data_IF_755358307908
#
_entry.id   IF_755358307908
#
_cell.length_a   1.000
_cell.length_b   1.000
_cell.length_c   1.000
_cell.angle_alpha   90.00
_cell.angle_beta   90.00
_cell.angle_gamma   90.00
#
_symmetry.space_group_name_H-M   'P 1'
#
loop_
_entity.id
_entity.type
_entity.pdbx_description
1 polymer ?
#
# COMPACT_ATOMS: atom_id res chain seq x y z
N UNK A 1 -10.69 45.60 -29.92
CA UNK A 1 -11.05 44.48 -29.50
C UNK A 1 -10.31 43.50 -29.94
N UNK A 2 -10.52 42.36 -28.80
CA UNK A 2 -9.26 40.98 -28.49
C UNK A 2 -9.97 40.82 -27.98
N UNK A 3 -11.37 39.47 -28.13
CA UNK A 3 -11.91 38.49 -27.38
C UNK A 3 -10.72 37.89 -26.95
N UNK A 4 -10.04 37.63 -25.67
CA UNK A 4 -9.60 36.43 -24.88
C UNK A 4 -10.38 35.43 -24.61
N UNK A 5 -10.15 34.33 -25.18
CA UNK A 5 -10.87 33.17 -24.99
C UNK A 5 -10.65 32.71 -23.54
N UNK A 6 -11.25 33.15 -22.54
CA UNK A 6 -11.39 32.29 -21.62
C UNK A 6 -12.04 30.90 -21.49
N UNK A 7 -11.04 30.34 -21.83
CA UNK A 7 -11.25 28.79 -21.62
C UNK A 7 -12.06 28.14 -20.11
N UNK A 8 -13.58 28.27 -19.89
CA UNK A 8 -14.34 27.92 -18.56
C UNK A 8 -13.51 27.04 -18.33
N UNK A 9 -13.26 26.28 -17.22
CA UNK A 9 -12.70 25.28 -16.63
C UNK A 9 -13.84 24.20 -16.73
N UNK A 10 -13.66 23.17 -17.43
CA UNK A 10 -14.45 22.24 -17.24
C UNK A 10 -14.61 21.90 -15.68
N UNK A 11 -15.62 21.18 -15.07
CA UNK A 11 -15.80 20.87 -13.89
C UNK A 11 -14.63 20.23 -13.78
N UNK A 12 -13.72 20.20 -13.00
CA UNK A 12 -12.41 19.63 -12.91
C UNK A 12 -13.14 18.50 -11.78
N UNK A 13 -13.33 16.88 -12.59
CA UNK A 13 -13.26 16.40 -11.50
C UNK A 13 -12.17 16.06 -10.63
N UNK A 14 -11.97 16.69 -9.54
CA UNK A 14 -11.23 17.00 -8.51
C UNK A 14 -10.58 15.73 -7.72
N UNK A 15 -9.36 14.93 -8.45
CA UNK A 15 -8.86 13.87 -8.24
C UNK A 15 -7.53 14.43 -7.50
N UNK A 16 -6.91 13.83 -6.59
CA UNK A 16 -5.89 14.08 -5.11
C UNK A 16 -4.92 13.20 -5.95
N UNK A 17 -3.60 13.42 -5.94
CA UNK A 17 -2.34 12.92 -5.84
C UNK A 17 -2.64 11.81 -4.69
N UNK A 18 -2.18 10.33 -5.10
CA UNK A 18 -2.19 9.65 -3.70
C UNK A 18 -0.46 8.99 -4.26
N UNK A 19 0.25 8.49 -3.63
CA UNK A 19 1.17 7.30 -3.64
C UNK A 19 0.89 6.15 -3.14
N UNK A 20 1.33 4.77 -3.65
CA UNK A 20 1.20 3.47 -3.61
C UNK A 20 2.46 2.71 -3.55
N UNK A 21 2.28 1.64 -2.70
CA UNK A 21 4.02 0.30 -2.84
C UNK A 21 2.80 -0.64 -2.53
N UNK A 22 4.04 -1.73 -3.01
CA UNK A 22 3.10 -3.31 -3.31
C UNK A 22 3.94 -3.38 -1.74
N UNK A 23 3.11 -4.50 -1.01
CA UNK A 23 3.65 -5.22 0.07
C UNK A 23 4.17 -6.44 -0.81
N UNK A 24 5.53 -7.29 -0.95
CA UNK A 24 6.02 -8.03 -1.28
C UNK A 24 6.18 -9.34 -0.41
N UNK A 25 6.21 -10.59 -0.71
CA UNK A 25 6.65 -11.65 0.50
C UNK A 25 7.57 -12.35 -0.64
N UNK A 26 8.58 -12.64 0.03
CA UNK A 26 10.10 -13.03 -0.42
C UNK A 26 10.18 -13.72 0.53
N UNK A 27 9.61 -15.58 0.39
CA UNK A 27 9.55 -16.56 1.67
C UNK A 27 11.26 -16.84 1.61
N UNK A 28 11.73 -17.10 0.91
CA UNK A 28 13.18 -17.33 0.36
C UNK A 28 14.29 -15.99 0.18
N UNK A 29 14.98 -15.55 1.02
CA UNK A 29 15.78 -14.14 0.63
C UNK A 29 16.60 -14.68 0.00
N UNK A 30 17.76 -15.41 -0.06
CA UNK A 30 18.60 -16.21 -0.59
C UNK A 30 17.87 -16.57 -2.43
N UNK A 31 16.97 -16.49 -2.79
CA UNK A 31 16.34 -17.04 -3.83
C UNK A 31 16.17 -16.01 -4.49
N UNK A 32 15.49 -15.02 -3.54
CA UNK A 32 14.63 -13.76 -4.15
C UNK A 32 13.72 -13.42 -4.76
N UNK A 33 12.76 -14.75 -4.68
CA UNK A 33 11.78 -15.16 -5.63
C UNK A 33 10.21 -14.23 -4.34
N UNK A 34 9.57 -13.74 -5.43
CA UNK A 34 8.31 -12.92 -4.45
C UNK A 34 7.14 -13.18 -5.22
N UNK A 35 5.96 -12.76 -4.67
CA UNK A 35 4.63 -12.61 -5.16
C UNK A 35 4.29 -11.30 -4.28
N UNK A 36 3.49 -10.78 -4.88
CA UNK A 36 2.57 -9.36 -4.14
C UNK A 36 1.60 -9.97 -3.12
N UNK A 37 1.57 -9.40 -1.79
CA UNK A 37 0.66 -10.21 -1.24
C UNK A 37 -0.25 -8.96 -0.43
N UNK A 38 -0.26 -7.90 -0.66
CA UNK A 38 -1.06 -6.42 -0.59
C UNK A 38 -0.39 -5.00 -1.10
N UNK A 39 -1.20 -4.27 -0.78
CA UNK A 39 -0.94 -3.02 -1.41
C UNK A 39 -0.55 -1.69 0.22
N UNK A 40 0.04 -0.77 -0.24
CA UNK A 40 -0.28 0.60 0.40
C UNK A 40 -0.75 1.37 0.14
N UNK A 41 -1.65 2.78 0.22
CA UNK A 41 -1.79 3.76 -0.48
C UNK A 41 -2.02 5.24 0.83
N UNK A 42 -1.26 6.05 0.14
CA UNK A 42 -1.59 7.46 1.02
C UNK A 42 -1.72 8.39 -0.14
N UNK A 43 -2.76 9.02 0.86
CA UNK A 43 -2.95 10.54 0.18
C UNK A 43 -2.86 11.48 1.08
N UNK A 44 -2.07 12.33 0.64
CA UNK A 44 -1.57 13.50 1.44
C UNK A 44 -2.96 14.39 1.71
N UNK A 45 -3.39 15.14 0.34
CA UNK A 45 -4.47 15.78 0.62
C UNK A 45 -6.02 15.25 1.54
N UNK A 46 -6.09 14.16 1.52
CA UNK A 46 -7.22 13.52 2.21
C UNK A 46 -6.73 13.48 3.83
N UNK A 47 -5.33 13.13 3.76
CA UNK A 47 -4.52 12.53 5.11
C UNK A 47 -5.01 11.36 5.65
N UNK A 48 -5.14 10.64 4.09
CA UNK A 48 -5.13 9.15 4.53
C UNK A 48 -4.08 8.10 4.32
N UNK A 49 -4.06 7.10 4.89
CA UNK A 49 -2.88 5.78 4.96
C UNK A 49 -3.73 4.61 5.18
N UNK A 50 -4.04 3.86 4.37
CA UNK A 50 -4.42 2.28 4.54
C UNK A 50 -3.85 1.37 4.01
N UNK A 51 -3.79 0.09 4.30
CA UNK A 51 -3.31 -1.52 3.94
C UNK A 51 -4.52 -2.15 3.43
N UNK A 52 -4.41 -3.08 2.25
CA UNK A 52 -4.62 -3.92 2.04
C UNK A 52 -4.29 -5.30 1.89
N UNK A 53 -4.17 -6.54 2.48
CA UNK A 53 -3.87 -7.83 2.21
C UNK A 53 -4.35 -8.79 1.89
N UNK A 54 -3.61 -9.76 0.95
CA UNK A 54 -4.20 -11.17 -0.05
C UNK A 54 -3.00 -11.47 0.16
N UNK A 55 -2.82 -13.03 0.95
CA UNK A 55 -1.96 -14.36 0.78
C UNK A 55 -2.16 -15.00 -0.41
N UNK A 56 -2.08 -15.55 -1.12
CA UNK A 56 -2.12 -16.78 -1.94
C UNK A 56 -1.11 -17.81 -1.13
N UNK A 57 -1.76 -18.63 -0.70
CA UNK A 57 -1.07 -19.23 -0.14
C UNK A 57 -0.64 -20.82 -0.99
N UNK A 58 -0.96 -20.97 -2.00
CA UNK A 58 -0.68 -22.29 -3.27
C UNK A 58 0.37 -21.50 -3.82
N UNK A 59 0.20 -20.31 -4.30
CA UNK A 59 1.20 -19.51 -4.66
C UNK A 59 2.69 -19.79 -3.87
N UNK A 60 2.39 -18.68 -2.52
CA UNK A 60 3.90 -19.02 -1.70
C UNK A 60 4.21 -20.72 -1.70
N UNK A 61 3.54 -21.42 -1.12
CA UNK A 61 4.35 -22.81 -0.94
C UNK A 61 4.70 -23.47 -2.18
N UNK A 62 3.98 -23.09 -3.33
CA UNK A 62 5.04 -23.15 -4.69
C UNK A 62 6.42 -22.75 -4.45
N UNK A 63 6.60 -21.83 -4.53
CA UNK A 63 7.69 -20.82 -4.65
C UNK A 63 8.60 -21.73 -3.02
N UNK A 64 8.45 -21.96 -2.22
CA UNK A 64 8.75 -22.26 -0.73
C UNK A 64 7.67 -23.15 -0.28
N UNK A 65 7.79 -24.65 -0.27
CA UNK A 65 7.22 -25.37 0.48
C UNK A 65 7.16 -25.29 2.51
N UNK A 66 8.31 -24.65 3.01
CA UNK A 66 9.07 -24.64 4.24
C UNK A 66 8.18 -23.11 4.89
N UNK A 67 7.90 -22.32 4.07
CA UNK A 67 7.38 -21.10 4.31
C UNK A 67 6.49 -20.77 5.58
N UNK A 68 6.47 -20.13 6.58
CA UNK A 68 6.27 -19.82 7.53
C UNK A 68 4.69 -18.74 7.30
N UNK A 69 3.36 -19.32 6.26
CA UNK A 69 2.82 -18.66 6.49
C UNK A 69 1.82 -17.88 7.25
N UNK A 70 1.89 -18.34 8.46
CA UNK A 70 1.63 -17.97 9.81
C UNK A 70 1.78 -16.69 10.19
N UNK A 71 3.63 -16.69 10.46
CA UNK A 71 4.60 -15.36 10.61
C UNK A 71 4.07 -14.58 9.92
N UNK A 72 3.61 -14.54 7.88
CA UNK A 72 4.00 -13.83 7.02
C UNK A 72 2.67 -13.42 7.23
N UNK A 73 1.51 -14.53 7.46
CA UNK A 73 -0.08 -13.53 7.73
C UNK A 73 -0.10 -12.40 8.86
N UNK A 74 0.49 -13.05 10.20
CA UNK A 74 0.93 -11.92 10.88
C UNK A 74 1.96 -10.49 10.84
N UNK A 75 2.79 -10.81 10.11
CA UNK A 75 3.68 -9.50 9.82
C UNK A 75 2.54 -8.30 8.65
N UNK A 76 1.51 -8.99 7.76
CA UNK A 76 0.92 -8.30 6.71
C UNK A 76 -0.16 -7.79 7.67
N UNK A 77 -0.80 -8.34 8.65
CA UNK A 77 -2.31 -7.87 9.53
C UNK A 77 -1.44 -6.70 10.54
N UNK A 78 -0.13 -6.52 10.91
CA UNK A 78 0.72 -5.69 11.82
C UNK A 78 0.52 -4.19 10.86
N UNK A 79 0.99 -4.59 9.32
CA UNK A 79 0.92 -3.44 8.73
C UNK A 79 -0.43 -2.83 8.59
N UNK A 80 -1.50 -3.64 8.55
CA UNK A 80 -2.85 -3.29 8.18
C UNK A 80 -3.25 -2.23 9.78
N UNK A 81 -2.49 -2.85 11.01
CA UNK A 81 -2.61 -1.91 11.64
C UNK A 81 -2.15 -1.08 12.22
N UNK A 82 -0.64 -0.79 11.74
CA UNK A 82 -0.04 -0.06 11.59
C UNK A 82 -0.63 1.69 10.53
N UNK A 83 -1.47 1.18 9.83
CA UNK A 83 -2.72 2.39 8.66
C UNK A 83 -3.86 2.30 9.77
N UNK A 84 -4.57 1.18 10.27
CA UNK A 84 -5.69 1.72 11.29
C UNK A 84 -5.34 3.11 12.51
N UNK A 85 -4.07 3.16 12.78
CA UNK A 85 -3.43 3.86 13.26
C UNK A 85 -4.21 3.40 15.21
N UNK A 86 -4.30 4.36 16.53
CA UNK A 86 -4.67 3.90 17.61
C UNK A 86 -3.45 2.74 17.87
N UNK A 87 -3.82 2.09 19.04
CA UNK A 87 -3.23 1.18 20.04
C UNK A 87 -2.89 0.07 19.11
N UNK A 88 -3.34 -0.24 17.63
CA UNK A 88 -3.31 -1.36 16.95
C UNK A 88 -1.76 -0.88 15.84
N UNK A 89 -1.12 -0.15 16.12
CA UNK A 89 0.15 0.69 15.48
C UNK A 89 1.46 0.79 16.24
N UNK A 90 1.00 -0.11 17.47
CA UNK A 90 1.75 0.64 18.54
C UNK A 90 2.78 1.79 18.46
N UNK A 91 4.54 1.55 18.38
CA UNK A 91 5.40 3.04 18.72
C UNK A 91 4.61 3.94 17.64
N UNK A 92 3.62 3.76 16.27
CA UNK A 92 3.66 4.79 15.30
C UNK A 92 2.25 5.57 15.83
N UNK A 93 1.64 4.97 16.94
CA UNK A 93 -0.09 5.24 17.23
C UNK A 93 0.26 6.79 17.69
N UNK A 94 1.22 7.57 17.66
CA UNK A 94 1.20 9.03 17.68
C UNK A 94 1.72 9.58 16.43
N UNK A 95 1.88 8.72 15.51
CA UNK A 95 2.42 9.28 14.00
C UNK A 95 1.10 9.53 12.74
N UNK A 96 1.57 10.80 12.25
CA UNK A 96 0.63 11.22 11.15
C UNK A 96 0.08 10.33 10.19
N UNK A 97 -0.79 10.65 8.95
CA UNK A 97 -0.64 9.26 8.28
C UNK A 97 0.45 9.22 7.04
N UNK A 98 1.12 10.48 7.08
CA UNK A 98 2.36 10.41 6.36
C UNK A 98 3.59 9.63 6.82
N UNK A 99 3.86 9.69 8.21
CA UNK A 99 5.10 9.34 8.77
C UNK A 99 4.86 7.92 9.28
N UNK A 100 3.74 7.42 8.93
CA UNK A 100 3.00 6.12 9.02
C UNK A 100 3.23 5.34 7.33
N UNK A 101 3.08 6.25 6.86
CA UNK A 101 3.38 5.74 5.29
C UNK A 101 4.80 5.11 5.43
N UNK A 102 5.80 6.34 5.52
CA UNK A 102 6.97 6.36 5.67
C UNK A 102 7.95 5.16 6.05
N UNK A 103 7.43 5.47 7.03
CA UNK A 103 7.80 4.19 8.47
C UNK A 103 7.48 2.50 8.11
N UNK A 104 6.45 2.30 6.56
CA UNK A 104 6.08 1.17 6.55
C UNK A 104 6.92 0.80 5.26
N UNK A 105 7.33 2.05 3.73
CA UNK A 105 7.83 1.92 2.71
C UNK A 105 9.26 1.68 3.15
N UNK A 106 9.72 2.06 4.33
CA UNK A 106 10.95 1.48 4.95
C UNK A 106 11.65 0.16 4.88
N UNK A 107 12.71 -0.52 4.38
CA UNK A 107 13.13 -1.27 4.05
C UNK A 107 14.07 -1.94 5.42
N UNK A 108 12.93 -2.66 5.74
CA UNK A 108 13.11 -3.17 7.63
C UNK A 108 12.95 -4.73 7.94
N UNK A 109 12.12 -5.32 6.71
CA UNK A 109 11.68 -6.80 6.71
C UNK A 109 12.58 -7.69 5.76
N UNK A 110 12.85 -8.62 6.19
CA UNK A 110 13.55 -9.80 5.27
C UNK A 110 12.30 -10.76 4.54
N UNK A 111 11.33 -11.13 4.71
CA UNK A 111 9.84 -11.25 4.47
C UNK A 111 9.05 -11.15 3.66
N UNK A 112 8.60 -9.64 4.21
CA UNK A 112 7.56 -8.82 3.79
C UNK A 112 8.05 -7.59 3.31
N UNK A 113 8.39 -7.38 2.46
CA UNK A 113 9.06 -6.17 1.88
C UNK A 113 8.23 -5.17 1.15
N UNK A 114 8.28 -3.95 1.59
CA UNK A 114 7.44 -2.81 0.56
C UNK A 114 8.31 -2.91 -0.67
N UNK A 115 7.78 -2.69 -1.73
CA UNK A 115 8.41 -2.47 -3.48
C UNK A 115 8.67 -1.39 -3.14
N UNK A 116 9.00 -0.98 -4.82
CA UNK A 116 8.95 0.91 -5.30
C UNK A 116 7.93 1.31 -4.96
N UNK A 117 7.86 2.82 -4.83
CA UNK A 117 6.82 4.03 -4.42
C UNK A 117 6.45 4.41 -5.87
N UNK A 118 4.45 3.96 -5.89
CA UNK A 118 4.54 4.72 -7.57
C UNK A 118 3.11 6.16 -6.96
N UNK A 119 2.46 6.67 -8.33
CA UNK A 119 2.07 7.94 -7.42
C UNK A 119 0.98 7.72 -8.93
N UNK A 120 -0.72 8.40 -8.20
CA UNK A 120 -1.96 7.90 -9.39
C UNK A 120 -2.48 9.21 -8.75
N UNK A 121 -3.78 9.66 -9.46
CA UNK A 121 -4.93 10.18 -9.01
C UNK A 121 -6.38 9.58 -8.74
N UNK A 122 -6.67 9.89 -7.81
CA UNK A 122 -7.75 9.31 -7.43
C UNK A 122 -8.71 10.56 -6.46
N UNK A 123 -10.00 10.27 -6.13
CA UNK A 123 -11.01 10.93 -6.00
C UNK A 123 -11.56 10.65 -4.76
N UNK A 124 -11.66 8.62 -4.25
CA UNK A 124 -11.38 7.95 -3.16
C UNK A 124 -10.20 7.74 -2.89
N UNK A 125 -9.37 7.35 -2.11
CA UNK A 125 -7.86 6.90 -2.05
C UNK A 125 -8.57 5.24 -1.11
N UNK A 126 -9.36 5.27 -0.35
CA UNK A 126 -10.30 4.12 0.10
C UNK A 126 -10.87 3.00 -0.95
N UNK A 127 -11.73 3.33 -2.00
CA UNK A 127 -11.32 2.86 -2.47
C UNK A 127 -10.23 2.03 -3.57
N UNK A 128 -9.36 3.02 -3.93
CA UNK A 128 -8.50 2.95 -4.59
C UNK A 128 -7.67 1.42 -4.47
N UNK A 129 -7.43 2.00 -2.52
CA UNK A 129 -6.47 1.03 -2.29
C UNK A 129 -6.95 -0.38 -2.06
N UNK A 130 -8.58 -1.18 -2.45
CA UNK A 130 -9.01 -1.93 -2.86
C UNK A 130 -8.67 -2.18 -4.33
N UNK A 131 -9.41 -1.57 -5.35
CA UNK A 131 -8.61 -1.43 -6.34
C UNK A 131 -7.41 -2.04 -7.20
N UNK A 132 -6.62 -1.34 -6.60
CA UNK A 132 -5.00 -1.54 -6.81
C UNK A 132 -5.00 -3.26 -6.12
N UNK A 133 -5.25 -3.70 -4.99
CA UNK A 133 -4.92 -5.08 -4.15
C UNK A 133 -5.64 -6.12 -5.56
N UNK A 134 -7.11 -5.57 -5.59
CA UNK A 134 -7.69 -6.35 -7.16
C UNK A 134 -6.95 -6.94 -8.43
N UNK A 135 -6.51 -5.17 -8.62
CA UNK A 135 -5.68 -5.30 -10.01
C UNK A 135 -4.07 -6.29 -9.50
N UNK A 136 -3.35 -6.00 -8.60
CA UNK A 136 -2.46 -6.08 -8.54
C UNK A 136 -1.54 -7.33 -7.61
N UNK A 137 -2.74 -8.07 -6.85
CA UNK A 137 -2.48 -8.96 -6.11
C UNK A 137 -3.09 -10.34 -6.53
N UNK A 138 -4.49 -10.11 -6.60
CA UNK A 138 -5.39 -10.91 -6.89
C UNK A 138 -5.47 -11.54 -8.27
#
# INVERSE_FOLDING_TARGET
MTERHIIRPSEANTRDVFEYALLRVVPRIERGECINAGVLVYCRAQSYVGARTHLDEARLLALDPDADVAGIRAALGAVEGVCAGGAAAGQAASDDAGRRFRWLIAPRSTVVQPGPVHTGLTVDPAAETQRLLDLLVR
#
